data_IF_558363865728
#
_entry.id   IF_558363865728
#
_cell.length_a   1.000
_cell.length_b   1.000
_cell.length_c   1.000
_cell.angle_alpha   90.00
_cell.angle_beta   90.00
_cell.angle_gamma   90.00
#
_symmetry.space_group_name_H-M   'P 1'
#
loop_
_entity.id
_entity.type
_entity.pdbx_description
1 polymer ?
#
# COMPACT_ATOMS: atom_id res chain seq x y z
N UNK A 1 -15.54 -12.38 27.33
CA UNK A 1 -15.33 -11.60 26.44
C UNK A 1 -16.54 -11.32 25.24
N UNK A 2 -17.20 -12.60 24.87
CA UNK A 2 -18.69 -12.40 24.31
C UNK A 2 -19.80 -11.42 24.46
N UNK A 3 -19.55 -11.07 26.11
CA UNK A 3 -20.60 -10.47 27.10
C UNK A 3 -20.32 -8.86 26.34
N UNK A 4 -18.90 -8.55 26.11
CA UNK A 4 -18.82 -7.29 25.67
C UNK A 4 -18.59 -6.95 24.30
N UNK A 5 -18.77 -7.52 23.30
CA UNK A 5 -18.97 -7.26 22.03
C UNK A 5 -20.70 -7.76 22.10
N UNK A 6 -21.42 -8.35 22.13
CA UNK A 6 -22.43 -8.41 22.68
C UNK A 6 -23.32 -7.32 22.89
N UNK A 7 -23.09 -6.75 24.58
CA UNK A 7 -23.61 -5.22 24.58
C UNK A 7 -23.11 -4.25 23.66
N UNK A 8 -21.84 -4.13 23.18
CA UNK A 8 -21.44 -3.20 22.06
C UNK A 8 -22.36 -3.53 21.22
N UNK A 9 -22.28 -4.63 20.39
CA UNK A 9 -23.60 -4.72 19.33
C UNK A 9 -24.70 -4.61 19.66
N UNK A 10 -25.42 -5.06 20.87
CA UNK A 10 -26.44 -4.33 21.43
C UNK A 10 -27.05 -3.25 21.63
N UNK A 11 -26.03 -2.23 21.95
CA UNK A 11 -25.81 -0.75 22.11
C UNK A 11 -26.09 -0.30 20.58
N UNK A 12 -25.53 -0.61 19.83
CA UNK A 12 -25.29 -0.06 17.94
C UNK A 12 -26.61 -0.32 18.12
N UNK A 13 -26.95 -1.57 17.78
CA UNK A 13 -28.27 -2.21 16.98
C UNK A 13 -29.45 -1.22 17.46
N UNK A 14 -29.63 -0.79 18.88
CA UNK A 14 -30.70 -0.32 19.34
C UNK A 14 -30.86 1.68 19.15
N UNK A 15 -29.48 2.24 18.64
CA UNK A 15 -29.37 3.69 18.40
C UNK A 15 -29.49 3.24 17.24
N UNK A 16 -29.23 2.02 15.89
CA UNK A 16 -29.46 2.09 15.12
C UNK A 16 -31.34 1.93 14.56
N UNK A 17 -31.96 1.00 15.41
CA UNK A 17 -33.50 1.22 15.19
C UNK A 17 -33.34 2.79 15.42
N UNK A 18 -33.28 3.19 16.67
CA UNK A 18 -34.13 4.61 17.01
C UNK A 18 -34.03 5.20 16.20
N UNK A 19 -32.56 5.57 14.96
CA UNK A 19 -32.79 6.28 13.87
C UNK A 19 -33.22 5.77 12.38
N UNK A 20 -34.30 4.94 12.55
CA UNK A 20 -34.68 3.86 11.70
C UNK A 20 -33.97 3.46 10.47
N UNK A 21 -32.70 2.96 11.18
CA UNK A 21 -31.58 2.20 9.91
C UNK A 21 -31.17 2.87 9.19
N UNK A 22 -31.10 3.94 9.70
CA UNK A 22 -30.43 5.00 8.25
C UNK A 22 -29.13 4.94 8.05
N UNK A 23 -28.31 4.43 7.21
CA UNK A 23 -27.12 4.24 6.95
C UNK A 23 -26.15 5.61 6.64
N UNK A 24 -26.52 6.71 6.14
CA UNK A 24 -25.98 7.93 6.86
C UNK A 24 -25.57 8.02 7.99
N UNK A 25 -25.90 7.57 9.10
CA UNK A 25 -26.00 7.73 10.47
C UNK A 25 -25.43 6.55 11.06
N UNK A 26 -25.31 5.26 10.40
CA UNK A 26 -24.53 4.48 11.11
C UNK A 26 -23.07 4.44 11.18
N UNK A 27 -21.98 5.24 10.36
CA UNK A 27 -20.96 5.45 11.11
C UNK A 27 -20.70 5.99 12.42
N UNK A 28 -21.41 7.18 12.57
CA UNK A 28 -21.38 7.80 13.95
C UNK A 28 -22.18 7.03 15.10
N UNK A 29 -22.55 6.44 14.76
CA UNK A 29 -23.23 5.70 15.46
C UNK A 29 -22.34 4.40 16.11
N UNK A 30 -21.62 3.97 14.70
CA UNK A 30 -20.53 3.31 15.64
C UNK A 30 -19.39 3.73 16.31
N UNK A 31 -18.69 4.86 15.49
CA UNK A 31 -18.22 5.26 15.99
C UNK A 31 -18.28 5.74 17.66
N UNK A 32 -19.62 6.34 17.85
CA UNK A 32 -19.79 6.80 19.08
C UNK A 32 -20.08 5.78 20.40
N UNK A 33 -20.60 4.32 19.62
CA UNK A 33 -20.64 3.17 20.59
C UNK A 33 -19.06 2.93 20.84
N UNK A 34 -17.98 3.00 20.11
CA UNK A 34 -16.85 2.44 20.11
C UNK A 34 -16.03 3.36 21.26
N UNK A 35 -16.19 4.90 20.93
CA UNK A 35 -15.73 5.34 21.61
C UNK A 35 -16.40 5.72 23.52
N UNK A 36 -17.55 5.36 23.46
CA UNK A 36 -18.30 4.87 24.76
C UNK A 36 -17.99 4.03 25.69
N UNK A 37 -17.28 2.77 24.67
CA UNK A 37 -16.75 1.58 25.22
C UNK A 37 -15.59 0.87 24.49
N UNK A 38 -14.51 2.08 24.63
CA UNK A 38 -13.26 1.50 23.78
C UNK A 38 -12.85 -0.13 24.05
N UNK A 39 -12.86 -0.54 22.85
CA UNK A 39 -12.01 -2.37 23.14
C UNK A 39 -10.48 -2.33 23.81
N UNK A 40 -9.74 -1.09 23.65
CA UNK A 40 -8.62 -1.27 23.77
C UNK A 40 -8.23 -0.89 25.26
N UNK A 41 -9.74 -0.22 26.12
CA UNK A 41 -8.92 -0.36 27.53
C UNK A 41 -9.81 -1.56 28.45
N UNK A 42 -11.10 -2.59 27.34
CA UNK A 42 -11.53 -3.11 28.22
C UNK A 42 -11.37 -4.63 28.05
N UNK A 43 -10.80 -4.98 26.49
CA UNK A 43 -10.49 -6.32 26.17
C UNK A 43 -9.01 -6.22 26.01
N UNK A 44 -8.79 -7.58 27.14
CA UNK A 44 -7.35 -8.15 26.51
C UNK A 44 -7.44 -9.06 25.20
N UNK A 45 -6.42 -8.56 24.98
CA UNK A 45 -6.20 -8.84 23.41
C UNK A 45 -5.67 -10.48 23.37
N UNK A 46 -4.65 -10.82 24.46
CA UNK A 46 -3.98 -12.47 24.44
C UNK A 46 -5.32 -13.57 25.11
N UNK A 47 -6.20 -12.70 25.72
CA UNK A 47 -7.11 -13.20 26.26
C UNK A 47 -7.99 -13.63 25.34
N UNK A 48 -8.56 -13.22 25.05
CA UNK A 48 -9.84 -12.79 23.63
C UNK A 48 -9.22 -13.87 22.51
N UNK A 49 -7.57 -14.09 22.38
CA UNK A 49 -7.01 -14.27 21.18
C UNK A 49 -7.31 -16.22 22.18
N UNK A 50 -6.61 -16.44 23.03
CA UNK A 50 -6.95 -18.03 23.88
C UNK A 50 -8.37 -18.11 23.46
N UNK A 51 -9.28 -17.36 24.44
CA UNK A 51 -10.85 -17.99 24.20
C UNK A 51 -11.20 -18.40 23.06
N UNK A 52 -10.83 -17.67 22.04
CA UNK A 52 -11.59 -18.13 20.69
C UNK A 52 -11.13 -19.22 20.17
N UNK A 53 -9.67 -19.42 20.62
CA UNK A 53 -8.84 -20.81 19.94
C UNK A 53 -9.63 -22.21 20.65
N UNK A 54 -9.94 -21.77 21.76
CA UNK A 54 -10.85 -22.85 22.01
C UNK A 54 -12.33 -22.96 22.68
N UNK A 55 -13.07 -21.86 21.84
CA UNK A 55 -14.42 -22.00 22.27
C UNK A 55 -15.36 -22.30 20.61
N UNK A 56 -16.24 -23.28 20.64
CA UNK A 56 -16.68 -22.91 19.77
C UNK A 56 -18.07 -22.77 19.08
N UNK A 57 -18.27 -22.00 20.52
CA UNK A 57 -19.81 -21.23 20.61
C UNK A 57 -19.24 -19.71 19.80
N UNK A 58 -18.73 -19.81 18.65
CA UNK A 58 -18.30 -18.18 18.23
C UNK A 58 -19.46 -17.67 17.27
N UNK A 59 -19.64 -16.44 16.79
CA UNK A 59 -20.62 -16.66 15.27
C UNK A 59 -19.88 -17.40 14.13
N UNK A 60 -20.37 -17.26 13.27
CA UNK A 60 -20.42 -17.25 11.87
C UNK A 60 -19.29 -16.91 11.63
N UNK A 61 -18.09 -17.57 10.92
CA UNK A 61 -17.11 -16.79 10.14
C UNK A 61 -16.97 -16.38 8.34
N UNK A 62 -16.63 -15.43 8.44
CA UNK A 62 -16.72 -15.03 7.08
C UNK A 62 -14.98 -15.91 6.46
N UNK A 63 -15.65 -16.21 4.86
CA UNK A 63 -14.49 -16.86 4.39
C UNK A 63 -13.50 -15.54 3.55
N UNK A 64 -13.01 -15.06 4.45
CA UNK A 64 -12.45 -13.70 3.59
C UNK A 64 -10.78 -13.50 4.11
N UNK A 65 -10.00 -13.03 2.75
CA UNK A 65 -8.81 -12.80 3.34
C UNK A 65 -8.21 -11.69 3.89
N UNK A 66 -8.79 -11.18 4.03
CA UNK A 66 -9.18 -9.37 4.52
C UNK A 66 -8.37 -9.84 5.92
N UNK A 67 -7.30 -9.03 6.20
CA UNK A 67 -7.08 -9.27 8.03
C UNK A 67 -6.20 -10.88 7.85
N UNK A 68 -5.30 -10.62 8.85
CA UNK A 68 -4.06 -11.85 9.38
C UNK A 68 -4.22 -12.60 11.08
N UNK A 69 -5.28 -13.08 11.17
CA UNK A 69 -6.99 -13.41 10.28
C UNK A 69 -7.89 -12.31 10.54
N UNK A 70 -8.95 -12.51 10.08
CA UNK A 70 -10.44 -11.63 10.41
C UNK A 70 -10.85 -12.79 11.55
N UNK A 71 -11.15 -11.64 12.40
CA UNK A 71 -12.13 -12.57 13.23
C UNK A 71 -13.54 -11.90 13.39
N UNK A 72 -14.93 -12.68 13.13
CA UNK A 72 -16.53 -11.85 13.70
C UNK A 72 -16.57 -12.17 14.94
N UNK A 73 -16.80 -11.62 15.91
CA UNK A 73 -16.87 -11.58 17.11
C UNK A 73 -18.48 -10.97 17.90
N UNK A 74 -18.91 -10.69 16.71
CA UNK A 74 -20.82 -10.94 16.88
C UNK A 74 -21.09 -10.18 15.56
N UNK A 75 -22.61 -10.83 15.59
CA UNK A 75 -23.33 -11.05 14.12
C UNK A 75 -24.42 -10.83 14.10
N UNK A 76 -24.88 -9.77 13.17
CA UNK A 76 -26.75 -9.56 13.02
C UNK A 76 -26.92 -9.53 11.63
N UNK A 77 -28.14 -9.59 11.32
CA UNK A 77 -28.34 -9.67 9.63
C UNK A 77 -28.03 -8.12 9.10
N UNK A 78 -27.82 -7.31 9.37
CA UNK A 78 -27.77 -5.78 9.00
C UNK A 78 -26.35 -5.36 9.13
N UNK A 79 -25.44 -6.02 10.40
CA UNK A 79 -24.17 -5.52 10.96
C UNK A 79 -23.71 -6.19 11.18
N UNK A 80 -22.30 -6.78 11.46
CA UNK A 80 -21.42 -7.06 12.06
C UNK A 80 -20.17 -6.30 13.31
N UNK A 81 -19.53 -7.35 14.11
CA UNK A 81 -18.43 -6.49 14.30
C UNK A 81 -17.14 -7.75 14.11
N UNK A 82 -16.09 -6.81 14.07
CA UNK A 82 -14.91 -8.11 13.43
C UNK A 82 -13.79 -7.33 14.37
N UNK A 83 -13.02 -8.40 13.82
CA UNK A 83 -11.03 -8.25 15.18
C UNK A 83 -10.52 -8.68 13.68
N UNK A 84 -9.78 -7.61 13.17
CA UNK A 84 -8.79 -7.74 12.48
C UNK A 84 -7.15 -7.31 12.72
N UNK A 85 -6.57 -8.72 12.39
CA UNK A 85 -5.06 -8.83 12.97
C UNK A 85 -4.45 -8.30 11.95
N UNK A 86 -3.30 -7.61 11.84
CA UNK A 86 -2.55 -6.92 10.92
C UNK A 86 -0.83 -7.95 11.55
N UNK A 87 -0.16 -8.66 11.05
CA UNK A 87 0.89 -9.58 11.23
C UNK A 87 2.08 -8.56 10.20
N UNK A 88 1.93 -8.61 9.30
CA UNK A 88 2.48 -7.98 7.85
C UNK A 88 1.96 -7.16 6.92
N UNK A 89 0.60 -7.33 7.23
CA UNK A 89 -0.16 -6.69 6.30
C UNK A 89 0.05 -4.94 6.24
N UNK A 90 -0.12 -4.33 4.95
CA UNK A 90 -0.34 -3.10 4.71
C UNK A 90 -1.78 -3.11 3.52
N UNK A 91 -2.51 -1.98 3.71
CA UNK A 91 -4.24 -1.91 3.12
C UNK A 91 -3.37 -1.38 1.65
N UNK A 92 -3.88 -1.91 0.63
CA UNK A 92 -4.13 -1.27 -0.67
C UNK A 92 -4.82 0.03 -0.37
N UNK A 93 -4.71 1.07 -0.92
CA UNK A 93 -5.54 1.91 -0.97
C UNK A 93 -6.89 1.86 -1.85
N UNK A 94 -7.38 1.90 -0.87
CA UNK A 94 -9.33 1.61 -1.63
C UNK A 94 -10.73 2.20 -0.90
N UNK A 95 -11.68 2.23 -1.11
CA UNK A 95 -12.61 2.16 -0.44
C UNK A 95 -13.74 1.05 -0.27
N UNK A 96 -14.64 1.26 1.04
CA UNK A 96 -15.67 0.51 0.86
C UNK A 96 -17.00 0.53 0.32
N UNK A 97 -17.50 -0.85 0.38
CA UNK A 97 -18.96 -1.20 -0.52
C UNK A 97 -19.83 -0.97 1.03
N UNK A 98 -19.05 -0.90 2.15
CA UNK A 98 -19.74 -0.42 3.78
C UNK A 98 -19.20 0.61 3.99
N UNK A 99 -20.42 1.17 5.50
CA UNK A 99 -20.01 2.05 6.19
C UNK A 99 -20.31 1.42 7.73
N UNK A 100 -18.89 2.50 8.59
CA UNK A 100 -19.15 2.08 10.05
C UNK A 100 -17.96 2.76 10.83
N UNK A 101 -17.51 1.90 11.63
CA UNK A 101 -16.27 2.80 12.62
C UNK A 101 -14.90 1.70 12.69
N UNK A 102 -14.22 2.46 12.61
CA UNK A 102 -12.86 1.30 13.53
C UNK A 102 -11.93 1.79 14.44
N UNK A 103 -11.95 0.91 15.59
CA UNK A 103 -10.92 1.16 16.93
C UNK A 103 -9.76 0.90 16.79
N UNK A 104 -8.92 1.39 16.94
CA UNK A 104 -7.39 0.64 16.92
C UNK A 104 -6.84 0.08 18.84
N UNK A 105 -7.05 -1.58 18.85
CA UNK A 105 -7.16 -1.70 19.65
C UNK A 105 -5.71 -1.92 20.17
N UNK A 106 -4.87 -2.40 19.52
CA UNK A 106 -3.35 -2.53 19.54
C UNK A 106 -2.42 -2.07 18.45
N UNK A 107 -1.23 -1.55 19.18
CA UNK A 107 -0.32 -0.75 17.65
C UNK A 107 -0.74 0.37 17.36
N UNK A 108 -0.51 0.85 16.12
CA UNK A 108 -0.16 2.10 15.29
C UNK A 108 -0.10 1.50 14.00
N UNK A 109 -0.65 3.13 13.02
CA UNK A 109 -0.62 3.06 11.94
C UNK A 109 -0.51 4.48 11.37
N UNK A 110 0.12 4.58 9.91
CA UNK A 110 0.18 5.79 9.40
C UNK A 110 -1.39 5.63 8.25
N UNK A 111 -2.00 6.05 8.35
CA UNK A 111 -3.43 6.08 8.02
C UNK A 111 -2.92 7.57 6.64
N UNK A 112 -3.74 7.28 5.90
CA UNK A 112 -3.95 8.22 4.68
C UNK A 112 -5.20 8.09 3.56
N UNK A 113 -5.66 9.46 3.46
CA UNK A 113 -6.96 9.59 3.03
C UNK A 113 -6.67 10.45 1.48
N UNK A 114 -7.55 10.02 0.48
CA UNK A 114 -7.54 10.47 -0.46
C UNK A 114 -8.71 10.82 -0.89
N UNK A 115 -8.60 11.74 -2.35
CA UNK A 115 -9.65 11.74 -3.05
C UNK A 115 -9.66 11.35 -4.89
N UNK A 116 -10.30 10.89 -5.04
CA UNK A 116 -10.17 10.80 -6.12
C UNK A 116 -10.76 11.27 -7.79
N UNK A 117 -10.44 11.99 -8.06
CA UNK A 117 -10.48 13.32 -9.23
C UNK A 117 -11.18 13.34 -10.30
N UNK A 118 -12.07 13.34 -11.25
CA UNK A 118 -12.66 13.07 -12.98
C UNK A 118 -12.36 11.86 -12.89
N UNK A 119 -12.91 11.36 -12.20
CA UNK A 119 -13.22 9.96 -12.44
C UNK A 119 -13.90 9.13 -13.69
N UNK A 120 -13.27 8.68 -15.09
CA UNK A 120 -14.06 8.08 -16.02
C UNK A 120 -13.78 6.52 -16.13
N UNK A 121 -15.20 6.11 -15.63
CA UNK A 121 -15.08 4.90 -16.04
C UNK A 121 -15.15 4.38 -17.55
N UNK A 122 -14.07 3.22 -17.71
CA UNK A 122 -13.70 2.38 -18.94
C UNK A 122 -14.40 1.03 -18.83
N UNK A 123 -14.64 0.83 -17.97
CA UNK A 123 -15.37 -0.34 -17.83
C UNK A 123 -16.26 -0.55 -16.32
N UNK A 124 -17.20 -1.65 -16.40
CA UNK A 124 -17.30 -1.66 -14.84
C UNK A 124 -16.73 -1.40 -13.46
N UNK A 125 -15.36 -2.41 -14.15
CA UNK A 125 -14.52 -2.55 -13.07
C UNK A 125 -13.00 -1.77 -13.13
N UNK A 126 -12.87 -0.78 -13.80
CA UNK A 126 -12.11 -0.03 -14.17
C UNK A 126 -11.96 1.26 -14.08
N UNK A 127 -11.51 2.45 -13.73
CA UNK A 127 -11.50 3.69 -13.63
C UNK A 127 -10.33 4.45 -14.03
N UNK A 128 -10.05 5.14 -14.85
CA UNK A 128 -9.14 6.39 -14.92
C UNK A 128 -9.47 7.58 -14.24
N UNK A 129 -8.51 8.36 -13.76
CA UNK A 129 -8.99 9.73 -13.22
C UNK A 129 -7.46 9.94 -12.43
N UNK A 130 -7.76 11.04 -10.92
CA UNK A 130 -6.21 11.54 -10.71
C UNK A 130 -6.55 11.11 -9.04
N UNK A 131 -5.86 10.12 -8.57
CA UNK A 131 -5.68 10.26 -7.07
C UNK A 131 -5.01 11.09 -6.26
N UNK A 132 -5.55 11.73 -5.32
CA UNK A 132 -4.64 12.69 -4.88
C UNK A 132 -4.75 12.92 -3.42
N UNK A 133 -3.59 13.07 -2.79
CA UNK A 133 -3.51 12.46 -0.75
C UNK A 133 -4.16 14.22 -0.29
N UNK A 134 -5.12 13.64 0.25
CA UNK A 134 -6.06 14.73 1.63
C UNK A 134 -4.87 14.97 2.56
N UNK A 135 -4.92 13.81 3.20
CA UNK A 135 -3.96 14.18 4.58
C UNK A 135 -3.07 12.84 4.96
N UNK A 136 -2.54 12.85 5.77
CA UNK A 136 -2.33 11.61 6.30
C UNK A 136 -1.95 11.88 7.74
N UNK A 137 -1.80 10.68 8.59
CA UNK A 137 -2.17 11.09 10.28
C UNK A 137 -1.42 9.80 10.95
N UNK A 138 -0.79 9.95 12.71
CA UNK A 138 -0.64 8.63 12.68
C UNK A 138 -1.87 8.13 13.84
N UNK A 139 -2.38 6.81 13.97
CA UNK A 139 -3.23 6.17 14.20
C UNK A 139 -2.94 5.34 15.53
N UNK A 140 -2.74 6.09 17.00
CA UNK A 140 -2.14 5.01 17.71
C UNK A 140 -3.53 4.64 18.83
N UNK A 141 -3.34 3.51 19.30
CA UNK A 141 -4.25 2.57 20.31
C UNK A 141 -4.91 3.11 21.41
N UNK A 142 -6.35 3.08 20.69
CA UNK A 142 -7.74 4.02 21.44
C UNK A 142 -8.23 4.91 20.59
N UNK A 143 -7.53 5.31 19.23
CA UNK A 143 -8.13 6.04 18.01
C UNK A 143 -9.37 5.39 17.70
N UNK A 144 -10.41 5.81 17.43
CA UNK A 144 -11.51 5.57 16.81
C UNK A 144 -12.11 6.42 15.76
N UNK A 145 -11.97 5.90 14.08
CA UNK A 145 -12.22 6.30 13.33
C UNK A 145 -13.76 6.04 12.31
N UNK A 146 -14.66 6.99 11.77
CA UNK A 146 -15.43 6.28 10.91
C UNK A 146 -14.96 6.11 9.81
N UNK A 147 -15.68 5.41 8.97
CA UNK A 147 -15.92 4.39 7.60
C UNK A 147 -17.12 4.86 6.21
N UNK A 148 -16.79 5.79 5.95
CA UNK A 148 -17.79 6.09 4.48
C UNK A 148 -18.18 5.50 3.68
N UNK A 149 -18.79 4.47 3.04
CA UNK A 149 -18.65 3.96 2.11
C UNK A 149 -18.41 4.39 0.89
N UNK A 150 -17.93 3.71 -0.59
CA UNK A 150 -18.03 4.71 -1.17
C UNK A 150 -16.84 5.55 -1.70
N UNK A 151 -16.58 6.14 -2.52
CA UNK A 151 -15.72 7.36 -2.66
C UNK A 151 -15.64 8.59 -1.73
N UNK A 152 -16.19 8.46 -0.71
CA UNK A 152 -16.93 9.63 0.33
C UNK A 152 -15.41 8.94 1.68
N UNK A 153 -14.85 8.07 1.40
CA UNK A 153 -13.98 7.49 2.17
C UNK A 153 -12.67 6.49 1.85
N UNK A 154 -11.88 7.15 0.42
CA UNK A 154 -10.81 6.26 -0.08
C UNK A 154 -9.34 6.56 0.95
N UNK A 155 -8.76 5.21 1.23
CA UNK A 155 -7.76 5.39 2.62
C UNK A 155 -7.20 4.23 2.33
N UNK A 156 -5.78 4.18 3.18
CA UNK A 156 -4.96 3.39 3.45
C UNK A 156 -4.32 3.33 4.90
N UNK A 157 -3.51 1.85 5.12
CA UNK A 157 -3.56 1.49 6.46
C UNK A 157 -1.99 1.25 6.01
N UNK A 158 -0.64 1.73 6.53
CA UNK A 158 0.23 0.85 6.98
C UNK A 158 0.61 0.56 8.21
N UNK A 159 0.56 -0.13 8.59
CA UNK A 159 0.73 -0.84 10.11
C UNK A 159 1.98 -1.09 10.54
N UNK A 160 2.18 0.02 12.24
CA UNK A 160 3.72 0.19 11.95
C UNK A 160 4.41 -1.17 12.90
N UNK A 161 3.19 -1.64 13.50
CA UNK A 161 3.46 -2.61 15.20
C UNK A 161 2.87 -4.23 13.85
N UNK A 162 3.67 -5.31 14.43
CA UNK A 162 3.35 -6.38 14.42
C UNK A 162 3.28 -7.30 15.89
N UNK A 163 2.43 -7.66 16.00
CA UNK A 163 0.79 -7.37 15.30
C UNK A 163 0.24 -6.45 15.76
N UNK A 164 -0.79 -5.84 14.87
CA UNK A 164 -1.76 -3.94 15.36
C UNK A 164 -2.78 -4.87 14.74
N UNK A 165 -3.91 -4.56 15.71
CA UNK A 165 -5.55 -5.13 16.18
C UNK A 165 -6.40 -3.96 15.73
N UNK A 166 -7.50 -4.32 15.30
CA UNK A 166 -8.49 -3.28 14.75
C UNK A 166 -9.98 -3.75 15.55
N UNK A 167 -10.60 -3.46 16.02
CA UNK A 167 -11.93 -3.50 16.36
C UNK A 167 -12.59 -2.90 14.97
N UNK A 168 -13.71 -3.54 14.31
CA UNK A 168 -14.64 -2.38 13.10
C UNK A 168 -16.04 -3.25 13.38
N UNK A 169 -17.00 -2.07 13.87
CA UNK A 169 -18.30 -2.08 13.64
C UNK A 169 -18.69 -1.90 12.37
N UNK A 170 -19.31 -2.62 11.32
CA UNK A 170 -20.04 -2.11 9.98
C UNK A 170 -20.94 -3.31 9.70
N UNK A 171 -21.68 -2.38 8.54
CA UNK A 171 -23.05 -2.96 7.73
C UNK A 171 -22.58 -4.01 7.05
N UNK A 172 -23.05 -5.30 6.47
CA UNK A 172 -23.23 -6.34 5.78
C UNK A 172 -22.70 -5.75 4.52
N UNK A 173 -23.90 -5.09 3.43
CA UNK A 173 -22.82 -3.54 2.08
C UNK A 173 -24.00 -3.03 2.38
N UNK A 174 -23.33 -1.94 1.74
CA UNK A 174 -24.54 -0.60 1.25
C UNK A 174 -24.75 -0.70 0.16
N UNK A 175 -26.00 -0.27 -0.15
CA UNK A 175 -26.90 -0.08 -1.58
C UNK A 175 -26.22 0.63 -2.45
N UNK A 176 -25.76 -0.17 -3.28
CA UNK A 176 -25.98 1.41 -4.35
C UNK A 176 -24.04 2.08 -4.49
N UNK A 177 -23.33 1.41 -4.00
CA UNK A 177 -21.76 1.86 -3.76
C UNK A 177 -21.02 1.61 -4.78
N UNK A 178 -21.47 0.67 -5.56
CA UNK A 178 -20.48 -0.19 -6.49
C UNK A 178 -19.46 -1.15 -6.26
N UNK A 179 -18.25 -1.35 -6.65
CA UNK A 179 -17.51 -2.32 -6.58
C UNK A 179 -16.51 -1.70 -5.59
N UNK A 180 -15.89 -2.05 -4.95
CA UNK A 180 -14.97 -1.81 -3.92
C UNK A 180 -13.49 -2.05 -4.26
N UNK A 181 -13.40 -0.81 -5.30
CA UNK A 181 -11.98 -0.58 -5.79
C UNK A 181 -10.94 -0.10 -5.17
N UNK A 182 -9.47 -0.95 -5.43
CA UNK A 182 -8.30 -0.52 -5.00
C UNK A 182 -7.56 0.82 -5.86
N UNK A 183 -7.38 1.46 -5.60
CA UNK A 183 -6.52 2.75 -6.40
C UNK A 183 -4.81 2.08 -6.31
N UNK A 184 -4.47 2.58 -7.44
CA UNK A 184 -3.24 2.49 -7.76
C UNK A 184 -2.58 3.93 -8.25
N UNK A 185 -2.43 4.58 -7.40
CA UNK A 185 -1.73 6.14 -7.68
C UNK A 185 -0.60 6.38 -8.91
N UNK A 186 -0.65 7.54 -9.81
CA UNK A 186 -1.58 8.25 -9.71
C UNK A 186 -3.05 8.13 -10.55
N UNK A 187 -3.26 7.38 -11.10
CA UNK A 187 -4.27 7.23 -12.12
C UNK A 187 -5.48 6.42 -12.15
N UNK A 188 -5.35 5.29 -11.57
CA UNK A 188 -6.04 4.16 -11.93
C UNK A 188 -6.87 4.05 -10.98
N UNK A 189 -8.10 3.57 -11.02
CA UNK A 189 -9.09 2.73 -9.98
C UNK A 189 -9.65 0.99 -10.55
N UNK A 190 -9.24 0.11 -9.74
CA UNK A 190 -9.49 -1.08 -10.45
C UNK A 190 -10.43 -2.31 -9.21
N UNK A 191 -11.06 -2.53 -9.55
CA UNK A 191 -11.83 -3.95 -8.90
C UNK A 191 -11.09 -5.18 -8.59
N UNK A 192 -11.06 -4.84 -7.36
CA UNK A 192 -9.56 -6.44 -6.67
C UNK A 192 -10.58 -8.06 -7.11
N UNK A 193 -11.83 -7.65 -6.78
CA UNK A 193 -12.62 -8.73 -6.81
C UNK A 193 -12.88 -9.30 -8.53
N UNK A 194 -12.84 -8.60 -9.20
CA UNK A 194 -13.41 -9.08 -10.69
C UNK A 194 -11.92 -9.55 -11.12
N UNK A 195 -12.27 -11.14 -11.70
CA UNK A 195 -11.37 -11.85 -12.64
C UNK A 195 -11.90 -12.46 -13.69
N UNK A 196 -11.30 -11.89 -14.75
CA UNK A 196 -10.76 -12.19 -16.12
C UNK A 196 -10.43 -13.30 -16.10
N UNK A 197 -10.87 -15.14 -15.82
CA UNK A 197 -10.33 -16.57 -16.15
C UNK A 197 -9.49 -16.49 -17.18
N UNK A 198 -9.88 -15.56 -18.64
CA UNK A 198 -9.36 -16.50 -20.03
C UNK A 198 -7.89 -15.45 -20.20
N UNK A 199 -8.03 -14.27 -19.29
CA UNK A 199 -6.52 -13.25 -19.11
C UNK A 199 -5.70 -13.93 -17.96
N UNK A 200 -6.03 -14.25 -16.99
CA UNK A 200 -5.45 -15.20 -15.94
C UNK A 200 -4.73 -16.19 -16.44
N UNK A 201 -5.50 -17.21 -17.55
CA UNK A 201 -4.83 -18.51 -18.05
C UNK A 201 -3.41 -17.63 -19.09
N UNK A 202 -3.92 -16.70 -19.85
CA UNK A 202 -2.96 -16.00 -21.11
C UNK A 202 -1.30 -15.66 -19.87
N UNK A 203 -1.81 -14.53 -18.96
CA UNK A 203 -0.98 -14.19 -18.24
C UNK A 203 -0.04 -15.15 -17.52
N UNK A 204 -0.18 -16.36 -17.28
CA UNK A 204 0.14 -17.68 -16.61
C UNK A 204 0.98 -18.41 -17.73
N UNK A 205 0.30 -18.14 -19.55
CA UNK A 205 0.99 -19.32 -20.85
C UNK A 205 2.76 -18.05 -20.61
N UNK A 206 2.33 -16.27 -20.63
CA UNK A 206 3.19 -15.87 -20.50
C UNK A 206 4.10 -16.07 -19.49
N UNK A 207 4.26 -16.58 -18.69
CA UNK A 207 5.35 -17.05 -17.57
C UNK A 207 5.38 -18.29 -17.59
N UNK A 208 4.88 -19.20 -18.24
CA UNK A 208 5.68 -20.60 -19.06
C UNK A 208 6.50 -19.91 -20.35
N UNK A 209 6.31 -19.26 -21.40
CA UNK A 209 6.96 -18.79 -22.18
C UNK A 209 8.13 -17.90 -21.66
N UNK A 210 7.91 -17.17 -21.04
CA UNK A 210 9.44 -16.44 -19.96
C UNK A 210 10.39 -17.48 -19.30
N UNK A 211 9.87 -18.49 -18.50
CA UNK A 211 10.76 -19.71 -17.90
C UNK A 211 11.26 -20.60 -18.68
N UNK A 212 10.82 -20.57 -20.18
CA UNK A 212 11.43 -21.70 -21.22
C UNK A 212 12.00 -20.70 -21.84
N UNK A 213 12.74 -19.74 -21.70
CA UNK A 213 13.52 -18.68 -22.73
C UNK A 213 13.10 -18.68 -24.01
N UNK A 214 11.82 -18.16 -23.93
CA UNK A 214 10.93 -18.58 -25.28
C UNK A 214 11.80 -17.36 -26.15
N UNK A 215 12.27 -17.28 -27.38
CA UNK A 215 12.59 -16.24 -28.11
C UNK A 215 11.14 -15.07 -27.94
N UNK A 216 9.92 -16.04 -28.12
CA UNK A 216 8.97 -14.81 -28.60
C UNK A 216 8.35 -14.63 -27.44
N UNK A 217 8.38 -14.64 -26.14
CA UNK A 217 7.75 -14.18 -25.08
C UNK A 217 7.15 -12.10 -25.38
N UNK A 218 8.25 -11.91 -25.66
CA UNK A 218 8.13 -10.06 -25.42
C UNK A 218 7.69 -10.23 -26.94
N UNK A 219 7.55 -10.97 -28.08
CA UNK A 219 6.25 -10.72 -29.47
C UNK A 219 5.40 -10.98 -28.96
N UNK A 220 4.98 -11.80 -27.84
CA UNK A 220 3.40 -12.00 -27.96
C UNK A 220 3.17 -11.54 -26.34
N UNK A 221 3.90 -11.04 -25.63
CA UNK A 221 3.01 -9.77 -25.24
C UNK A 221 2.92 -8.10 -25.71
N UNK A 222 3.80 -8.07 -26.61
CA UNK A 222 3.40 -6.83 -27.42
C UNK A 222 1.89 -6.86 -28.50
N UNK A 223 2.05 -8.38 -29.30
CA UNK A 223 0.60 -8.73 -30.23
C UNK A 223 -0.59 -8.84 -29.18
N UNK A 224 -0.86 -9.05 -27.60
CA UNK A 224 -1.53 -8.76 -27.03
C UNK A 224 -2.17 -7.41 -26.58
N UNK A 225 -0.79 -7.26 -26.62
CA UNK A 225 -0.95 -5.47 -25.79
C UNK A 225 -1.75 -4.27 -27.33
N UNK A 226 -1.12 -4.93 -28.60
CA UNK A 226 -1.80 -4.07 -29.56
C UNK A 226 -3.67 -5.09 -30.02
N UNK A 227 -3.79 -6.12 -29.51
CA UNK A 227 -5.04 -6.31 -29.86
C UNK A 227 -6.21 -6.41 -29.08
N UNK A 228 -5.67 -6.46 -27.64
CA UNK A 228 -6.89 -6.30 -26.46
C UNK A 228 -7.16 -4.92 -26.54
N UNK A 229 -8.58 -4.78 -25.82
CA UNK A 229 -8.76 -3.86 -25.04
C UNK A 229 -8.23 -3.14 -23.98
N UNK A 230 -8.39 -2.23 -23.90
CA UNK A 230 -8.09 -1.43 -22.33
C UNK A 230 -7.59 -1.90 -21.01
N UNK A 231 -8.33 -2.64 -20.39
CA UNK A 231 -8.71 -3.28 -19.01
C UNK A 231 -7.49 -4.47 -19.28
N UNK A 232 -7.50 -5.12 -20.46
CA UNK A 232 -6.68 -6.43 -20.81
C UNK A 232 -5.74 -5.78 -21.22
N UNK A 233 -5.42 -5.25 -22.40
CA UNK A 233 -4.10 -4.85 -22.36
C UNK A 233 -3.17 -3.71 -21.19
N UNK A 234 -3.76 -3.05 -20.29
CA UNK A 234 -3.43 -2.68 -19.21
C UNK A 234 -3.08 -4.57 -17.87
N UNK A 235 -3.80 -5.11 -17.96
CA UNK A 235 -3.36 -5.92 -17.38
C UNK A 235 -1.86 -7.02 -17.59
N UNK A 236 -1.82 -7.07 -19.01
CA UNK A 236 -0.91 -7.25 -19.65
C UNK A 236 0.50 -6.85 -19.08
N UNK A 237 0.54 -5.64 -19.21
CA UNK A 237 1.43 -4.59 -19.09
C UNK A 237 2.30 -4.26 -17.64
N UNK A 238 1.09 -4.89 -17.17
CA UNK A 238 1.45 -5.12 -15.20
C UNK A 238 1.79 -5.90 -15.08
N UNK A 239 1.46 -7.31 -15.57
CA UNK A 239 1.88 -8.13 -15.09
C UNK A 239 3.36 -8.85 -16.28
N UNK A 240 3.63 -7.68 -17.12
CA UNK A 240 4.92 -8.35 -17.90
C UNK A 240 6.04 -7.33 -17.92
N UNK A 241 5.74 -6.19 -17.10
CA UNK A 241 6.28 -5.32 -16.61
C UNK A 241 7.91 -4.92 -16.61
N UNK A 242 8.35 -5.92 -15.45
CA UNK A 242 9.23 -6.40 -15.05
C UNK A 242 10.47 -6.93 -16.09
N UNK A 243 9.85 -8.08 -16.78
CA UNK A 243 10.60 -8.68 -17.64
C UNK A 243 10.94 -8.37 -19.39
N UNK A 244 9.94 -7.07 -18.93
CA UNK A 244 10.06 -6.40 -20.79
C UNK A 244 11.32 -5.25 -20.55
N UNK A 245 11.28 -4.70 -18.94
CA UNK A 245 12.18 -4.16 -18.86
C UNK A 245 13.54 -4.54 -18.92
N UNK A 246 13.66 -5.57 -18.32
CA UNK A 246 15.06 -6.36 -18.49
C UNK A 246 15.20 -6.58 -19.96
N UNK A 247 14.31 -7.43 -20.95
CA UNK A 247 14.73 -7.49 -21.96
C UNK A 247 14.61 -6.30 -22.73
N UNK A 248 14.41 -5.18 -22.59
CA UNK A 248 14.63 -3.86 -23.37
C UNK A 248 13.50 -3.57 -24.00
N UNK A 249 12.53 -4.36 -24.04
CA UNK A 249 11.14 -4.41 -24.69
C UNK A 249 10.41 -3.22 -24.56
N UNK A 250 10.27 -3.14 -23.14
CA UNK A 250 9.15 -1.74 -22.25
C UNK A 250 8.75 -1.06 -23.24
N UNK A 251 9.51 -0.12 -23.19
CA UNK A 251 9.30 1.44 -23.99
C UNK A 251 8.42 1.20 -25.08
N UNK A 252 8.67 -0.02 -26.38
CA UNK A 252 7.89 0.38 -27.69
C UNK A 252 6.37 -0.47 -27.47
N UNK A 253 6.37 -1.31 -26.07
CA UNK A 253 5.33 -1.87 -26.49
C UNK A 253 4.43 -1.12 -25.38
N UNK A 254 4.85 0.08 -24.77
CA UNK A 254 4.39 0.98 -23.56
C UNK A 254 3.55 1.89 -25.01
N UNK A 255 4.24 2.64 -25.76
CA UNK A 255 4.59 3.18 -26.93
C UNK A 255 3.02 2.91 -27.12
N UNK A 256 3.10 1.65 -28.13
CA UNK A 256 1.90 1.14 -28.72
C UNK A 256 0.62 1.16 -27.76
N UNK A 257 0.81 0.97 -26.47
CA UNK A 257 -0.37 0.83 -25.79
C UNK A 257 -0.73 2.30 -26.10
N UNK A 258 0.06 3.47 -25.46
CA UNK A 258 -0.41 4.55 -25.51
C UNK A 258 -0.89 5.25 -26.56
N UNK A 259 -0.30 4.85 -28.04
CA UNK A 259 -0.83 5.42 -29.36
C UNK A 259 -2.01 4.95 -29.22
N UNK A 260 -2.32 3.68 -29.19
CA UNK A 260 -3.60 2.97 -29.29
C UNK A 260 -4.84 3.92 -27.96
N UNK A 261 -4.35 3.76 -27.16
CA UNK A 261 -5.64 4.04 -26.52
C UNK A 261 -5.77 5.64 -25.80
N UNK A 262 -4.96 6.46 -26.52
CA UNK A 262 -4.89 7.58 -26.44
C UNK A 262 -4.63 8.44 -25.19
N UNK A 263 -5.94 9.58 -24.85
CA UNK A 263 -5.95 9.99 -23.75
C UNK A 263 -6.43 9.19 -22.72
N UNK A 264 -6.73 7.91 -22.42
CA UNK A 264 -6.95 6.95 -21.91
C UNK A 264 -5.85 6.52 -20.88
N UNK A 265 -4.92 6.45 -21.66
CA UNK A 265 -3.75 5.69 -21.18
C UNK A 265 -2.57 7.13 -20.70
N UNK A 266 -3.13 8.07 -20.77
CA UNK A 266 -2.10 9.17 -19.92
C UNK A 266 -2.18 9.03 -18.40
N UNK A 267 -0.76 8.78 -18.43
CA UNK A 267 -0.06 8.56 -16.60
C UNK A 267 -0.36 6.99 -16.50
N UNK A 268 -0.80 6.36 -17.40
CA UNK A 268 -0.58 4.80 -17.27
C UNK A 268 1.03 4.32 -16.78
N UNK A 269 1.98 4.76 -17.54
CA UNK A 269 2.97 4.24 -17.39
C UNK A 269 3.69 4.78 -15.95
N UNK A 270 3.50 6.33 -15.67
CA UNK A 270 3.28 6.94 -14.07
C UNK A 270 2.65 5.60 -12.60
N UNK A 271 1.53 5.29 -13.65
CA UNK A 271 1.00 4.12 -12.13
C UNK A 271 1.70 2.86 -12.56
N UNK A 272 1.98 2.55 -13.68
CA UNK A 272 2.88 1.08 -12.99
C UNK A 272 4.05 1.28 -12.67
N UNK A 273 4.96 1.90 -12.79
CA UNK A 273 6.11 2.75 -12.35
C UNK A 273 5.59 2.89 -10.44
N UNK A 274 4.72 3.55 -10.11
CA UNK A 274 4.75 3.92 -8.92
C UNK A 274 4.19 2.49 -7.66
N UNK A 275 3.03 1.46 -8.96
CA UNK A 275 3.18 0.42 -8.28
C UNK A 275 3.92 -0.34 -7.92
N UNK A 276 5.18 -0.65 -8.92
CA UNK A 276 6.36 -0.81 -8.65
C UNK A 276 6.97 -0.98 -7.62
N UNK A 277 7.09 0.70 -7.43
CA UNK A 277 7.85 0.91 -6.59
C UNK A 277 7.35 0.92 -4.95
N UNK A 278 5.79 0.89 -5.12
CA UNK A 278 4.90 0.79 -3.65
C UNK A 278 5.47 -1.08 -3.06
N UNK A 279 5.03 -1.63 -3.92
CA UNK A 279 5.35 -3.40 -4.01
C UNK A 279 6.90 -3.90 -3.59
N UNK A 280 8.02 -2.92 -3.85
CA UNK A 280 9.14 -3.04 -3.10
C UNK A 280 9.46 -2.65 -1.53
N UNK A 281 8.35 -1.53 -1.56
CA UNK A 281 8.21 -0.92 -0.07
C UNK A 281 7.60 -1.75 0.87
N UNK A 282 6.38 -2.72 0.14
CA UNK A 282 5.68 -3.44 0.88
C UNK A 282 6.51 -5.14 1.16
N UNK A 283 7.24 -5.28 0.04
CA UNK A 283 8.26 -5.91 0.66
C UNK A 283 9.24 -6.35 1.77
N UNK A 284 9.89 -4.81 1.40
CA UNK A 284 10.88 -4.40 2.95
C UNK A 284 10.25 -4.41 4.34
N UNK A 285 8.85 -3.45 4.02
CA UNK A 285 8.11 -4.03 5.51
C UNK A 285 8.12 -5.34 5.59
N UNK A 286 7.44 -6.44 5.13
CA UNK A 286 7.51 -7.82 5.78
C UNK A 286 8.33 -8.37 6.32
N UNK A 287 9.85 -8.34 5.68
CA UNK A 287 10.95 -8.42 6.50
C UNK A 287 11.57 -7.79 7.77
N UNK A 288 11.20 -6.30 7.76
CA UNK A 288 11.41 -5.79 8.73
C UNK A 288 10.37 -5.31 10.07
N UNK A 289 10.70 -5.73 11.11
CA UNK A 289 9.96 -5.09 12.30
C UNK A 289 10.49 -4.57 13.13
N UNK A 290 11.43 -3.62 13.47
CA UNK A 290 11.80 -2.69 13.92
C UNK A 290 10.60 -0.91 13.23
N UNK A 291 10.15 -0.58 14.96
CA UNK A 291 9.12 0.11 14.31
C UNK A 291 9.39 1.82 14.16
N UNK A 292 10.77 2.01 13.65
CA UNK A 292 11.15 3.46 13.74
C UNK A 292 11.65 2.96 12.01
N UNK A 293 12.00 2.15 11.40
CA UNK A 293 12.05 1.64 9.59
C UNK A 293 11.11 1.70 9.48
N UNK A 294 9.84 0.84 10.42
CA UNK A 294 8.33 0.60 9.59
C UNK A 294 7.73 2.07 9.24
N UNK A 295 7.98 3.23 10.54
CA UNK A 295 7.62 4.72 10.31
C UNK A 295 8.35 4.83 9.20
N UNK A 296 9.41 4.80 8.86
CA UNK A 296 10.48 5.09 7.41
C UNK A 296 9.37 5.36 5.97
N UNK A 297 9.41 3.50 6.02
CA UNK A 297 8.65 2.81 5.32
C UNK A 297 7.33 3.15 4.70
N UNK A 298 6.47 3.70 5.81
CA UNK A 298 5.38 4.16 5.70
C UNK A 298 5.77 5.77 5.40
N UNK A 299 6.33 6.40 5.65
CA UNK A 299 6.64 7.85 4.71
C UNK A 299 7.02 7.72 3.38
N UNK A 300 7.76 6.50 3.61
CA UNK A 300 8.33 6.90 1.68
C UNK A 300 7.09 6.43 0.89
N UNK A 301 6.35 5.37 1.06
CA UNK A 301 4.99 5.14 0.17
C UNK A 301 4.15 6.10 0.42
N UNK A 302 3.95 6.87 1.65
CA UNK A 302 2.76 7.99 1.54
C UNK A 302 3.10 9.71 1.92
N UNK A 303 4.64 9.63 1.76
CA UNK A 303 4.55 11.16 2.24
C UNK A 303 4.24 11.88 0.63
N UNK A 304 4.16 13.04 0.09
CA UNK A 304 3.66 13.12 -0.95
C UNK A 304 5.07 14.45 -1.38
N UNK A 305 6.14 14.70 -0.52
CA UNK A 305 6.98 15.31 -0.86
C UNK A 305 8.47 14.85 0.11
N UNK A 306 9.47 14.89 -0.44
CA UNK A 306 10.57 15.31 0.49
C UNK A 306 10.81 15.52 1.90
N UNK A 307 9.91 17.29 1.62
CA UNK A 307 9.95 18.02 2.58
C UNK A 307 9.24 17.95 3.46
N UNK A 308 7.83 16.92 3.22
CA UNK A 308 6.65 16.39 3.87
C UNK A 308 7.64 15.57 4.94
N UNK A 309 8.25 14.38 4.23
CA UNK A 309 8.33 13.53 5.09
C UNK A 309 10.22 14.14 5.91
N UNK A 310 10.73 14.77 5.58
CA UNK A 310 11.65 15.19 6.71
C UNK A 310 11.04 15.79 7.56
N UNK A 311 9.75 17.35 7.40
CA UNK A 311 8.86 17.48 8.18
C UNK A 311 8.38 16.55 9.44
N UNK A 312 8.05 15.44 9.55
CA UNK A 312 7.49 14.24 9.98
C UNK A 312 8.25 13.76 10.71
N UNK A 313 9.41 13.82 9.92
CA UNK A 313 10.68 12.95 10.71
C UNK A 313 10.69 13.96 12.27
N UNK A 314 11.02 15.33 11.43
CA UNK A 314 11.14 16.48 12.55
C UNK A 314 10.80 16.41 13.51
N UNK A 315 9.65 16.37 13.82
CA UNK A 315 8.55 16.14 14.79
C UNK A 315 8.67 14.63 15.00
N UNK A 316 8.51 13.59 14.74
CA UNK A 316 8.97 12.55 15.43
C UNK A 316 9.98 12.53 16.62
N UNK A 317 11.19 13.09 15.62
CA UNK A 317 12.77 12.76 16.07
C UNK A 317 13.26 13.72 16.48
N UNK A 318 12.67 14.93 17.14
CA UNK A 318 13.31 16.10 17.73
C UNK A 318 14.65 16.30 18.07
N UNK A 319 15.44 14.84 18.55
CA UNK A 319 16.82 15.11 18.82
C UNK A 319 18.10 15.11 17.88
N UNK A 320 17.62 14.59 16.64
CA UNK A 320 18.69 15.05 15.69
C UNK A 320 18.07 15.71 14.44
N UNK A 321 19.20 15.89 13.67
CA UNK A 321 18.79 16.29 12.15
C UNK A 321 17.85 15.60 11.55
N UNK A 322 16.75 15.83 10.78
CA UNK A 322 16.15 15.05 10.19
C UNK A 322 16.58 14.31 8.73
N UNK A 323 17.53 14.87 8.29
CA UNK A 323 18.55 14.14 7.15
C UNK A 323 19.38 12.72 7.65
N UNK A 324 20.51 13.59 9.06
CA UNK A 324 21.03 11.91 9.90
C UNK A 324 20.18 11.12 10.29
N UNK A 325 18.88 10.94 10.56
CA UNK A 325 17.75 10.07 11.09
C UNK A 325 17.85 9.44 9.80
N UNK A 326 17.39 9.93 8.18
CA UNK A 326 17.24 9.55 7.75
C UNK A 326 18.27 8.68 6.90
N UNK A 327 19.58 8.92 6.96
CA UNK A 327 20.65 8.60 6.30
C UNK A 327 21.35 7.34 7.49
N UNK A 328 21.07 7.32 8.96
CA UNK A 328 21.08 6.23 9.74
C UNK A 328 20.64 5.27 9.59
N UNK A 329 18.89 5.56 9.22
CA UNK A 329 18.09 4.50 8.48
C UNK A 329 18.00 3.40 7.49
N UNK A 330 18.51 4.38 6.96
CA UNK A 330 18.79 3.71 5.06
C UNK A 330 19.69 2.82 5.39
N UNK A 331 21.27 3.53 6.57
CA UNK A 331 22.50 2.35 6.59
C UNK A 331 22.79 1.45 7.22
N UNK A 332 21.24 1.38 8.52
CA UNK A 332 20.85 0.48 9.26
C UNK A 332 19.96 -0.60 8.27
N UNK A 333 19.65 -0.32 7.22
CA UNK A 333 18.58 -1.15 6.37
C UNK A 333 19.18 -1.91 5.23
N UNK A 334 20.32 -0.71 4.96
CA UNK A 334 21.22 -2.08 3.71
C UNK A 334 22.35 -2.57 4.79
N UNK A 335 22.65 -2.41 5.77
CA UNK A 335 23.78 -3.39 6.29
C UNK A 335 23.45 -4.39 7.19
N UNK A 336 21.70 -4.19 8.19
CA UNK A 336 20.98 -5.53 8.64
C UNK A 336 19.75 -6.36 8.35
N UNK A 337 19.42 -5.92 6.65
CA UNK A 337 18.68 -6.76 6.72
C UNK A 337 18.68 -7.34 4.69
N UNK A 338 18.72 -8.57 4.78
CA UNK A 338 18.90 -9.59 3.02
C UNK A 338 17.80 -8.49 2.18
N UNK A 339 16.73 -7.42 2.84
CA UNK A 339 15.88 -6.99 2.14
C UNK A 339 16.63 -5.85 1.88
N UNK A 340 17.23 -5.00 2.61
CA UNK A 340 18.10 -3.89 2.44
C UNK A 340 19.51 -4.20 1.51
N UNK A 341 19.60 -5.45 1.18
CA UNK A 341 21.12 -5.55 0.66
C UNK A 341 20.26 -5.75 -0.66
N UNK A 342 19.22 -6.51 -0.96
CA UNK A 342 18.74 -6.93 -2.16
C UNK A 342 18.49 -5.23 -3.09
N UNK A 343 17.52 -4.39 -1.96
CA UNK A 343 17.47 -2.77 -2.61
C UNK A 343 18.45 -2.28 -2.82
N UNK A 344 19.63 -2.40 -2.46
CA UNK A 344 20.99 -1.69 -2.96
C UNK A 344 21.30 -2.12 -3.99
N UNK A 345 21.41 -3.69 -4.26
CA UNK A 345 21.76 -4.65 -5.36
C UNK A 345 21.01 -3.74 -6.60
N UNK A 346 19.59 -4.25 -6.64
CA UNK A 346 18.87 -3.48 -7.20
C UNK A 346 18.71 -2.03 -7.64
N UNK A 347 19.25 -1.09 -7.04
CA UNK A 347 19.43 0.34 -7.09
C UNK A 347 20.81 0.50 -7.44
N UNK A 348 21.95 -0.15 -7.38
CA UNK A 348 23.39 0.10 -7.74
C UNK A 348 23.24 -0.64 -9.50
N UNK A 349 23.88 0.80 -10.29
CA UNK A 349 23.59 0.64 -11.39
C UNK A 349 24.85 -0.18 -12.14
N UNK A 350 24.61 -1.10 -13.16
CA UNK A 350 25.47 -2.16 -13.61
C UNK A 350 26.59 -1.55 -14.23
N UNK A 351 26.09 -0.21 -14.86
CA UNK A 351 27.28 1.04 -15.58
C UNK A 351 28.68 1.78 -14.61
N UNK A 352 27.94 2.19 -13.17
CA UNK A 352 28.89 2.18 -12.77
C UNK A 352 30.39 1.02 -12.25
N UNK A 353 31.48 1.50 -12.83
CA UNK A 353 32.70 0.59 -12.73
C UNK A 353 32.95 1.16 -10.84
N UNK A 354 32.52 -0.20 -9.99
CA UNK A 354 33.29 0.22 -8.82
C UNK A 354 33.49 -1.14 -8.22
N UNK A 355 34.53 -1.69 -7.30
CA UNK A 355 34.74 -3.00 -6.87
C UNK A 355 33.59 -3.49 -5.54
N UNK A 356 33.34 -4.48 -5.37
CA UNK A 356 32.14 -4.90 -4.50
C UNK A 356 32.57 -4.23 -3.07
N UNK A 357 33.62 -4.30 -2.53
CA UNK A 357 33.63 -3.87 -1.47
C UNK A 357 33.64 -2.09 -1.34
N UNK A 358 33.74 -1.17 -2.02
CA UNK A 358 33.41 0.19 -2.05
C UNK A 358 31.99 -0.09 -2.46
N UNK A 359 31.37 -0.18 -3.12
CA UNK A 359 29.98 -0.29 -3.36
C UNK A 359 28.99 0.13 -2.30
N UNK A 360 29.02 -0.12 -1.03
CA UNK A 360 27.77 0.08 0.04
C UNK A 360 28.34 1.59 0.14
N UNK A 361 29.56 1.76 0.53
CA UNK A 361 30.22 3.24 1.01
C UNK A 361 29.86 4.76 -0.25
N UNK A 362 30.38 4.00 -1.75
CA UNK A 362 29.93 5.02 -2.91
C UNK A 362 27.97 4.87 -2.60
N UNK A 363 27.39 4.01 -2.47
CA UNK A 363 25.97 4.03 -2.15
C UNK A 363 25.24 5.41 -1.79
N UNK A 364 26.05 5.51 0.47
CA UNK A 364 25.50 5.51 0.82
C UNK A 364 26.03 7.30 0.51
N UNK A 365 27.07 7.14 0.61
CA UNK A 365 28.15 8.73 0.05
C UNK A 365 27.25 9.05 -0.89
N UNK A 366 26.41 8.43 -2.08
CA UNK A 366 25.28 8.94 -3.19
C UNK A 366 24.65 9.87 -2.41
N UNK A 367 23.77 8.62 -1.61
CA UNK A 367 22.46 9.09 -1.56
C UNK A 367 22.39 10.26 -0.39
N UNK A 368 23.46 10.00 0.54
CA UNK A 368 23.59 11.52 1.80
C UNK A 368 23.58 12.31 0.79
N UNK A 369 24.62 12.51 -0.86
CA UNK A 369 24.68 13.59 -1.30
C UNK A 369 23.59 14.13 -2.15
N UNK A 370 23.17 13.24 -2.57
CA UNK A 370 21.62 13.70 -3.02
C UNK A 370 20.42 14.17 -2.03
N UNK A 371 20.41 13.86 -1.26
CA UNK A 371 19.24 14.09 0.70
C UNK A 371 19.68 15.25 0.89
N UNK A 372 20.96 15.59 0.91
CA UNK A 372 21.52 16.92 1.56
C UNK A 372 21.55 18.23 0.60
N UNK A 373 21.46 17.70 -1.06
CA UNK A 373 21.57 18.53 -2.13
C UNK A 373 22.99 19.24 -1.97
N UNK A 374 23.75 18.74 -1.75
CA UNK A 374 25.50 18.89 -1.04
C UNK A 374 26.18 19.50 -3.11
N UNK A 375 26.98 20.68 -2.53
CA UNK A 375 27.35 21.33 -4.04
C UNK A 375 29.15 20.68 -4.11
N UNK A 376 29.81 20.21 -2.95
CA UNK A 376 30.91 19.66 -2.91
C UNK A 376 30.37 17.77 -3.34
N UNK A 377 30.88 17.45 -3.94
CA UNK A 377 31.27 15.71 -3.45
C UNK A 377 31.70 15.43 -2.65
N UNK A 378 31.27 14.09 -2.07
CA UNK A 378 32.23 13.42 -1.13
C UNK A 378 33.50 12.77 -1.69
N UNK A 379 34.42 12.04 -1.03
CA UNK A 379 35.16 11.52 -1.30
C UNK A 379 35.17 10.39 -2.21
N UNK A 380 34.15 9.47 -1.74
CA UNK A 380 33.47 7.92 -2.50
C UNK A 380 33.23 8.34 -3.32
N UNK A 381 33.09 9.76 -4.20
CA UNK A 381 32.82 10.03 -5.46
C UNK A 381 33.20 11.29 -5.88
N UNK A 382 34.95 11.12 -5.84
CA UNK A 382 35.49 11.96 -6.24
C UNK A 382 36.08 11.82 -7.92
N UNK A 383 35.89 10.01 -7.72
CA UNK A 383 36.82 9.21 -9.14
C UNK A 383 35.74 9.10 -10.21
N UNK A 384 34.43 9.18 -9.79
CA UNK A 384 33.11 8.68 -10.18
C UNK A 384 33.12 10.05 -11.50
N UNK A 385 32.93 9.44 -12.96
CA UNK A 385 32.84 10.50 -13.76
C UNK A 385 31.60 11.31 -13.55
N UNK A 386 31.21 12.60 -14.34
CA UNK A 386 29.90 12.83 -14.38
C UNK A 386 28.64 12.22 -14.71
N UNK A 387 28.80 11.24 -16.01
CA UNK A 387 28.01 9.48 -16.25
C UNK A 387 27.49 8.76 -15.34
N UNK A 388 28.63 8.62 -14.60
CA UNK A 388 28.44 7.76 -13.54
C UNK A 388 27.36 8.84 -12.22
N UNK A 389 27.56 9.68 -12.07
CA UNK A 389 27.12 10.46 -11.03
C UNK A 389 25.38 10.51 -11.70
N UNK A 390 25.01 10.84 -12.59
CA UNK A 390 23.91 10.51 -13.55
C UNK A 390 23.33 9.54 -13.39
N UNK A 391 24.16 8.63 -13.83
CA UNK A 391 23.45 7.00 -13.40
C UNK A 391 22.78 6.57 -12.18
N UNK A 392 23.75 7.25 -10.86
CA UNK A 392 23.45 6.83 -9.72
C UNK A 392 22.19 7.73 -9.52
N UNK A 393 21.74 8.88 -9.83
CA UNK A 393 21.22 9.67 -9.52
C UNK A 393 19.72 9.26 -10.33
N UNK A 394 19.78 8.91 -11.64
CA UNK A 394 18.96 7.66 -12.12
C UNK A 394 18.04 7.09 -11.16
N UNK A 395 19.17 5.83 -11.15
CA UNK A 395 18.86 4.89 -10.74
C UNK A 395 18.17 4.99 -9.32
N UNK A 396 18.35 5.78 -8.34
CA UNK A 396 18.10 6.25 -7.19
C UNK A 396 16.86 6.84 -7.60
N UNK A 397 16.86 7.83 -8.12
CA UNK A 397 15.00 8.68 -8.38
C UNK A 397 14.11 7.30 -8.92
N UNK A 398 14.66 6.11 -9.45
CA UNK A 398 13.70 5.01 -9.81
C UNK A 398 13.33 4.05 -8.54
N UNK A 399 14.38 4.37 -7.43
CA UNK A 399 14.22 3.41 -6.51
C UNK A 399 12.76 3.77 -5.74
N UNK A 400 13.27 2.73 -4.41
CA UNK A 400 11.81 2.84 -3.29
C UNK A 400 12.29 4.38 -2.60
N UNK A 401 13.78 4.71 -2.40
CA UNK A 401 14.96 6.05 -2.52
C UNK A 401 14.18 7.11 -2.85
N UNK A 402 13.21 7.22 -3.99
CA UNK A 402 13.34 8.05 -5.44
C UNK A 402 12.76 9.70 -4.48
N UNK A 403 12.25 9.67 -3.74
CA UNK A 403 11.06 10.76 -3.37
C UNK A 403 12.08 12.22 -2.40
N UNK A 404 13.10 11.00 -2.08
CA UNK A 404 14.17 11.74 -1.18
C UNK A 404 15.31 12.35 -2.16
N UNK A 405 15.47 12.15 -3.47
CA UNK A 405 17.05 12.23 -4.14
C UNK A 405 16.54 13.03 -5.35
N UNK A 406 14.94 13.17 -5.65
CA UNK A 406 14.71 13.92 -6.78
C UNK A 406 14.39 15.60 -6.43
#
# INVERSE_FOLDING_TARGET
MEAFFKELGDAVLTQWKHDNFSLTKFPDIARAALEKKPPAKKVNLASLVRDFLLNDAQPAQTDSPFGEPELVVYSHPRFYIQLLFWMDGTTAIHQHEFSGAFHVMHGSSIHAHYDFEKPKSVTPYLRVGNLRMKKMELLETGRTVSIMSGQQDIHSLFHLDSPSATVVVRTQHDPGTGPQFNYLPPHLAIDPHFSDTLMLRRKQLLDVLEQADDATYAQRAAEMVAELDFERGFSVLHHCMASLQQLGEWEPIMGAFEKKHGQLSQGIAATLKEDARRNVIKRLRNSIIEPEHRFFLALLMNAPTRANLLTLVAERFAKQAPSETVLRWVEELTIDSDAGVSALDATFPDTVDVDFESQLDVFLSAFAYFLNRDKKRPAALRDLSAQDIKALRAAFADSALGLLTA
#
